data_IF_110179919791
#
_entry.id   IF_110179919791
#
_cell.length_a   1.000
_cell.length_b   1.000
_cell.length_c   1.000
_cell.angle_alpha   90.00
_cell.angle_beta   90.00
_cell.angle_gamma   90.00
#
_symmetry.space_group_name_H-M   'P 1'
#
loop_
_entity.id
_entity.type
_entity.pdbx_description
1 polymer ?
#
# COMPACT_ATOMS: atom_id res chain seq x y z
N UNK A 1 23.56 6.92 2.68
CA UNK A 1 23.21 7.90 1.29
C UNK A 1 22.59 9.34 2.54
N UNK A 2 23.36 10.45 2.15
CA UNK A 2 22.83 11.08 2.95
C UNK A 2 21.51 11.47 2.55
N UNK A 3 20.37 11.93 3.29
CA UNK A 3 19.32 12.69 2.96
C UNK A 3 18.64 14.19 3.43
N UNK A 4 18.99 15.09 2.56
CA UNK A 4 19.21 16.00 2.93
C UNK A 4 17.34 16.72 3.50
N UNK A 5 17.50 16.80 4.76
CA UNK A 5 16.05 17.26 5.96
C UNK A 5 16.17 18.80 5.47
N UNK A 6 15.08 19.64 4.15
CA UNK A 6 14.23 20.76 4.97
C UNK A 6 13.28 21.01 5.69
N UNK A 7 13.08 21.98 6.71
CA UNK A 7 12.63 21.87 8.04
C UNK A 7 10.81 21.41 7.78
N UNK A 8 10.55 21.29 6.61
CA UNK A 8 9.08 21.37 6.57
C UNK A 8 8.23 19.80 6.18
N UNK A 9 9.35 18.63 5.93
CA UNK A 9 8.96 17.15 4.88
C UNK A 9 10.02 16.07 5.92
N UNK A 10 9.96 15.35 6.71
CA UNK A 10 10.21 14.52 7.29
C UNK A 10 10.51 13.02 6.35
N UNK A 11 10.89 12.83 5.78
CA UNK A 11 11.32 11.85 4.77
C UNK A 11 11.89 10.64 5.61
N UNK A 12 11.21 9.73 6.62
CA UNK A 12 11.54 8.63 7.34
C UNK A 12 12.12 7.81 6.06
N UNK A 13 12.97 7.95 5.55
CA UNK A 13 13.74 6.67 4.85
C UNK A 13 14.36 5.94 5.76
N UNK A 14 14.19 5.93 6.98
CA UNK A 14 14.52 4.65 8.10
C UNK A 14 15.39 3.82 6.96
N UNK A 15 16.63 3.56 7.08
CA UNK A 15 17.31 2.77 6.11
C UNK A 15 16.48 1.30 5.89
N UNK A 16 16.52 0.94 4.92
CA UNK A 16 15.15 -0.22 4.51
C UNK A 16 16.34 -1.04 3.79
N UNK A 17 17.19 -1.49 4.85
CA UNK A 17 17.70 -2.49 4.73
C UNK A 17 17.45 -3.64 5.63
N UNK A 18 16.50 -4.12 5.32
CA UNK A 18 16.24 -5.79 5.91
C UNK A 18 14.80 -5.97 7.27
N UNK A 19 14.02 -5.54 7.32
CA UNK A 19 13.23 -5.80 7.48
C UNK A 19 11.56 -4.97 8.59
N UNK A 20 11.62 -3.67 8.05
CA UNK A 20 10.15 -3.01 8.46
C UNK A 20 9.18 -2.12 8.01
N UNK A 21 9.05 -3.84 6.63
CA UNK A 21 8.05 -3.77 5.73
C UNK A 21 7.44 -2.26 5.34
N UNK A 22 8.09 -1.36 5.24
CA UNK A 22 7.80 0.02 4.75
C UNK A 22 7.63 0.15 3.05
N UNK A 23 6.24 0.96 2.80
CA UNK A 23 6.04 1.10 1.34
C UNK A 23 7.16 2.40 1.25
N UNK A 24 7.98 1.96 -0.19
CA UNK A 24 8.55 2.81 -0.65
C UNK A 24 7.76 3.00 -2.54
N UNK A 25 6.95 3.94 -2.31
CA UNK A 25 6.04 4.26 -3.47
C UNK A 25 5.91 5.51 -3.33
N UNK A 26 4.77 6.21 -4.47
CA UNK A 26 4.15 6.99 -4.09
C UNK A 26 2.49 7.34 -3.22
N UNK A 27 2.11 8.01 -2.14
CA UNK A 27 1.43 8.28 -1.51
C UNK A 27 1.34 9.16 -0.29
N UNK A 28 0.10 10.36 -0.79
CA UNK A 28 0.18 11.44 0.52
C UNK A 28 -0.18 10.93 1.53
N UNK A 29 -0.45 11.73 2.86
CA UNK A 29 -1.17 11.45 4.04
C UNK A 29 -2.23 11.11 3.97
N UNK A 30 -2.80 9.89 4.72
CA UNK A 30 -4.00 9.58 4.66
C UNK A 30 -4.59 9.13 3.37
N UNK A 31 -3.67 9.07 2.02
CA UNK A 31 -4.53 8.43 1.08
C UNK A 31 -5.14 7.35 1.07
N UNK A 32 -5.90 6.60 0.49
CA UNK A 32 -6.28 5.29 0.22
C UNK A 32 -4.87 5.10 -0.82
N UNK A 33 -4.71 5.53 -1.62
CA UNK A 33 -3.64 4.89 -2.64
C UNK A 33 -2.46 4.75 -1.91
N UNK A 34 -1.75 4.15 -2.14
CA UNK A 34 -0.31 3.49 -1.62
C UNK A 34 0.29 2.60 -2.35
N UNK A 35 0.55 3.62 -4.05
CA UNK A 35 0.99 3.45 -5.28
C UNK A 35 2.63 2.31 -4.52
N UNK A 36 3.05 1.39 -4.92
CA UNK A 36 4.45 0.68 -4.83
C UNK A 36 4.42 -0.08 -5.77
N UNK A 37 5.95 -0.99 -5.92
CA UNK A 37 6.61 -1.85 -6.50
C UNK A 37 6.23 -3.02 -5.60
N UNK A 38 5.80 -4.12 -6.50
CA UNK A 38 5.39 -5.41 -5.45
C UNK A 38 7.06 -6.49 -5.94
N UNK A 39 7.63 -6.54 -5.02
CA UNK A 39 8.76 -7.43 -5.01
C UNK A 39 8.77 -8.70 -4.95
N UNK A 40 9.45 -9.54 -5.34
CA UNK A 40 9.73 -11.30 -5.13
C UNK A 40 10.88 -11.11 -4.88
N UNK A 41 11.93 -11.63 -3.84
CA UNK A 41 13.20 -11.72 -3.33
C UNK A 41 13.25 -13.29 -3.04
N UNK A 42 14.39 -13.85 -3.70
CA UNK A 42 15.19 -15.00 -3.39
C UNK A 42 15.87 -14.79 -2.59
N UNK A 43 16.35 -15.96 -1.27
CA UNK A 43 15.72 -16.09 -0.77
C UNK A 43 14.06 -15.63 -0.37
N UNK A 44 12.80 -16.47 -0.33
CA UNK A 44 11.68 -15.71 0.09
C UNK A 44 11.45 -14.84 1.32
N UNK A 45 11.33 -13.32 1.03
CA UNK A 45 12.13 -12.22 2.24
C UNK A 45 10.48 -11.88 2.04
N UNK A 46 9.48 -11.99 3.16
CA UNK A 46 8.54 -11.74 4.04
C UNK A 46 8.71 -9.74 3.74
N UNK A 47 9.52 -9.05 4.45
CA UNK A 47 9.70 -8.03 4.43
C UNK A 47 9.25 -7.26 3.03
N UNK A 48 10.17 -7.95 1.93
CA UNK A 48 10.04 -7.52 0.42
C UNK A 48 8.09 -7.52 -0.08
N UNK A 49 7.68 -8.53 0.48
CA UNK A 49 6.52 -9.11 -0.11
C UNK A 49 5.42 -7.95 0.60
N UNK A 50 5.55 -7.88 1.75
CA UNK A 50 4.63 -6.46 2.18
C UNK A 50 4.72 -5.10 1.97
N UNK A 51 6.19 -4.30 2.26
CA UNK A 51 6.34 -3.41 2.02
C UNK A 51 7.04 -2.87 0.55
N UNK A 52 6.82 -4.01 -0.07
CA UNK A 52 6.89 -3.87 -1.71
C UNK A 52 8.32 -3.76 -2.09
N UNK A 53 9.72 -3.03 -1.09
CA UNK A 53 10.59 -2.74 -1.46
C UNK A 53 11.60 -3.43 -0.68
N UNK A 54 12.57 -3.74 -1.34
CA UNK A 54 13.80 -4.30 -0.70
C UNK A 54 15.41 -4.09 -2.15
N UNK A 55 16.83 -4.54 -1.43
CA UNK A 55 17.72 -3.64 -2.46
C UNK A 55 17.85 -4.57 -3.50
N UNK A 56 17.33 -6.03 -3.01
CA UNK A 56 17.41 -6.85 -4.25
C UNK A 56 15.98 -7.21 -4.34
N UNK A 57 15.97 -8.37 -5.58
CA UNK A 57 14.83 -9.41 -6.25
C UNK A 57 14.18 -8.68 -7.26
N UNK A 58 13.29 -9.25 -7.75
CA UNK A 58 12.08 -8.99 -9.06
C UNK A 58 11.07 -7.77 -8.65
N UNK A 59 10.98 -7.18 -9.28
CA UNK A 59 9.52 -6.37 -9.57
C UNK A 59 8.71 -7.19 -10.47
N UNK A 60 7.57 -7.43 -9.83
CA UNK A 60 6.69 -8.29 -10.42
C UNK A 60 5.23 -7.61 -10.51
N UNK A 61 4.99 -6.23 -10.43
CA UNK A 61 4.22 -5.90 -10.46
C UNK A 61 4.05 -4.20 -10.13
N UNK A 62 3.30 -3.65 -9.81
CA UNK A 62 3.36 -2.04 -9.91
C UNK A 62 1.66 -2.19 -9.08
N UNK A 63 1.20 -1.74 -7.82
CA UNK A 63 -0.12 -2.06 -7.24
C UNK A 63 -0.45 -0.97 -6.55
N UNK A 64 -1.75 -0.80 -7.05
CA UNK A 64 -2.62 0.29 -6.18
C UNK A 64 -2.46 0.77 -4.68
N UNK A 65 -2.38 -0.80 -4.23
CA UNK A 65 -2.32 -0.86 -2.33
C UNK A 65 -1.52 -1.37 -2.11
N UNK A 66 -0.85 -0.86 -1.20
CA UNK A 66 -0.06 -1.65 -0.10
C UNK A 66 -0.24 -1.21 1.56
N UNK A 67 -0.06 -1.68 2.45
CA UNK A 67 0.20 -1.87 4.12
C UNK A 67 1.59 -1.50 4.41
N UNK A 68 1.85 -0.77 5.10
CA UNK A 68 2.99 -0.21 5.57
C UNK A 68 3.18 -0.55 7.48
N UNK A 69 4.61 -1.46 7.25
CA UNK A 69 4.57 -1.50 8.87
C UNK A 69 4.39 -2.99 8.85
N UNK A 70 3.79 -3.68 8.64
CA UNK A 70 3.20 -5.15 8.76
C UNK A 70 4.05 -6.32 8.75
N UNK A 71 4.33 -7.38 9.50
CA UNK A 71 5.07 -8.24 9.29
C UNK A 71 4.42 -9.76 9.54
N UNK A 72 2.49 -9.32 9.84
CA UNK A 72 1.94 -10.61 8.97
C UNK A 72 1.58 -10.91 7.41
N UNK A 73 0.86 -11.73 7.36
CA UNK A 73 0.66 -11.94 5.81
C UNK A 73 0.03 -10.83 5.20
N UNK A 74 0.44 -10.79 3.86
CA UNK A 74 0.54 -10.13 3.19
C UNK A 74 -0.75 -9.57 2.96
N UNK A 75 -0.92 -8.15 2.84
CA UNK A 75 -2.62 -7.58 2.41
C UNK A 75 -2.35 -6.69 0.98
N UNK A 76 -3.68 -6.32 0.80
CA UNK A 76 -3.71 -5.35 -0.88
C UNK A 76 -2.58 -6.30 -1.96
N UNK A 77 -2.18 -5.17 -2.53
CA UNK A 77 -1.02 -6.05 -3.98
C UNK A 77 -2.27 -5.74 -4.76
N UNK A 78 -3.07 -4.79 -5.77
CA UNK A 78 -4.37 -5.13 -5.96
C UNK A 78 -4.98 -3.77 -6.15
N UNK A 79 -5.94 -3.53 -7.37
CA UNK A 79 -4.94 -4.06 -9.00
C UNK A 79 -3.50 -3.59 -9.34
N UNK A 80 -3.04 -4.14 -10.03
CA UNK A 80 -1.81 -4.08 -10.71
C UNK A 80 -1.62 -3.41 -12.40
N UNK A 81 -0.77 -2.83 -12.20
CA UNK A 81 0.10 -2.63 -13.55
C UNK A 81 1.40 -2.86 -13.68
N UNK A 82 2.14 -3.34 -14.98
CA UNK A 82 3.54 -3.67 -15.24
C UNK A 82 3.87 -2.90 -16.75
N UNK A 83 4.51 -2.24 -16.91
CA UNK A 83 4.89 -1.59 -18.30
C UNK A 83 5.99 -2.64 -18.96
N UNK A 84 5.45 -3.13 -20.16
CA UNK A 84 6.44 -4.33 -20.90
C UNK A 84 7.20 -3.41 -21.98
N UNK A 85 8.38 -3.95 -22.76
CA UNK A 85 8.85 -4.09 -23.93
C UNK A 85 8.43 -5.03 -24.77
N UNK A 86 7.99 -5.89 -24.71
CA UNK A 86 7.29 -7.18 -25.47
C UNK A 86 6.44 -7.81 -24.76
N UNK A 87 5.51 -8.36 -25.57
CA UNK A 87 4.32 -9.21 -25.37
C UNK A 87 4.98 -11.03 -25.77
N UNK A 88 5.18 -10.98 -27.09
CA UNK A 88 5.82 -12.47 -27.52
C UNK A 88 6.59 -13.24 -26.28
N UNK A 89 7.02 -13.19 -25.43
CA UNK A 89 7.75 -13.49 -24.53
C UNK A 89 6.84 -15.02 -23.73
N UNK A 90 5.47 -15.15 -24.27
CA UNK A 90 4.65 -15.84 -23.47
C UNK A 90 4.11 -14.99 -22.24
N UNK A 91 3.75 -14.07 -22.03
CA UNK A 91 3.24 -12.79 -20.67
C UNK A 91 2.10 -14.49 -20.25
N UNK A 92 2.47 -14.72 -19.25
CA UNK A 92 1.69 -15.79 -18.20
C UNK A 92 1.21 -15.05 -16.93
N UNK A 93 0.17 -14.81 -16.62
CA UNK A 93 -0.63 -14.09 -14.97
C UNK A 93 -0.94 -15.27 -14.12
N UNK A 94 -0.70 -16.58 -14.82
CA UNK A 94 -1.02 -17.90 -13.39
C UNK A 94 0.05 -17.97 -13.15
N UNK A 95 1.49 -18.24 -13.91
CA UNK A 95 2.75 -18.03 -12.99
C UNK A 95 3.31 -16.54 -12.49
N UNK A 96 3.13 -15.41 -13.27
CA UNK A 96 3.47 -14.25 -13.02
C UNK A 96 4.79 -14.06 -13.09
N UNK A 97 5.92 -15.38 -13.22
CA UNK A 97 7.56 -14.94 -13.22
C UNK A 97 7.73 -14.73 -15.32
N UNK A 98 7.25 -14.57 -16.11
CA UNK A 98 7.55 -14.40 -17.22
C UNK A 98 7.63 -12.80 -18.23
N UNK A 99 7.44 -12.06 -16.75
CA UNK A 99 7.28 -10.64 -16.99
C UNK A 99 8.16 -10.08 -16.07
N UNK A 100 8.60 -10.54 -14.87
CA UNK A 100 9.38 -10.21 -13.90
C UNK A 100 10.35 -9.18 -14.53
N UNK A 101 10.74 -8.37 -13.87
CA UNK A 101 11.94 -6.90 -14.11
C UNK A 101 12.88 -6.99 -13.08
N UNK A 102 14.41 -6.92 -13.20
CA UNK A 102 15.28 -6.65 -12.10
C UNK A 102 14.98 -5.06 -12.37
N UNK A 103 15.32 -4.39 -11.33
CA UNK A 103 16.04 -2.87 -11.46
C UNK A 103 17.36 -2.73 -11.51
N UNK A 104 17.74 -1.66 -12.53
CA UNK A 104 19.32 -1.37 -12.91
C UNK A 104 19.24 0.03 -12.93
N UNK A 105 20.69 0.23 -11.46
CA UNK A 105 20.33 1.71 -10.80
C UNK A 105 19.97 1.94 -9.66
N UNK A 106 20.00 3.29 -9.84
CA UNK A 106 19.85 3.73 -7.82
C UNK A 106 18.14 3.68 -8.36
N UNK A 107 17.56 3.48 -6.94
CA UNK A 107 16.06 4.42 -7.00
C UNK A 107 16.03 5.58 -6.81
N UNK A 108 14.97 6.29 -6.80
CA UNK A 108 14.89 8.07 -6.01
C UNK A 108 13.43 8.08 -5.57
N UNK A 109 13.75 8.02 -4.60
CA UNK A 109 12.63 8.42 -3.46
C UNK A 109 12.15 9.63 -3.17
N UNK A 110 11.18 10.18 -2.50
CA UNK A 110 10.61 11.47 -1.80
C UNK A 110 9.60 11.52 -1.70
N UNK A 111 8.91 12.70 -0.61
CA UNK A 111 7.37 12.35 -0.09
C UNK A 111 6.78 12.30 -1.71
N UNK A 112 5.60 11.46 -1.87
CA UNK A 112 4.71 11.06 -2.65
C UNK A 112 5.16 10.83 -4.09
N UNK A 113 6.29 10.73 -4.02
CA UNK A 113 7.01 10.45 -5.39
C UNK A 113 7.79 9.30 -5.33
N UNK A 114 8.39 8.12 -6.40
CA UNK A 114 9.30 7.39 -6.73
C UNK A 114 9.46 6.80 -7.68
N UNK A 115 10.97 6.65 -8.16
CA UNK A 115 11.36 6.36 -9.39
C UNK A 115 12.13 5.63 -9.11
N UNK A 116 12.00 4.33 -9.80
CA UNK A 116 12.89 3.29 -10.84
C UNK A 116 13.43 3.08 -11.80
N UNK A 117 14.34 2.36 -12.43
CA UNK A 117 14.80 2.26 -13.92
C UNK A 117 14.73 0.84 -13.85
N UNK A 118 14.29 -0.13 -15.10
CA UNK A 118 13.90 -1.64 -15.28
C UNK A 118 15.49 -1.99 -16.15
N UNK A 119 15.54 -3.40 -15.67
CA UNK A 119 16.74 -3.54 -16.56
C UNK A 119 16.30 -3.92 -18.34
N UNK A 120 14.97 -3.78 -18.44
CA UNK A 120 14.15 -3.62 -19.86
C UNK A 120 14.78 -2.16 -20.73
N UNK A 121 15.37 -1.11 -19.68
CA UNK A 121 15.21 0.06 -19.89
C UNK A 121 13.89 1.33 -19.94
N UNK A 122 12.68 0.36 -19.50
CA UNK A 122 11.93 1.09 -19.23
C UNK A 122 12.21 2.00 -17.48
N UNK A 123 11.74 3.17 -17.47
CA UNK A 123 11.88 4.09 -16.49
C UNK A 123 10.50 4.25 -15.92
N UNK A 124 10.29 4.12 -14.50
CA UNK A 124 8.92 4.03 -14.00
C UNK A 124 8.95 5.06 -12.89
N UNK A 125 7.90 5.70 -13.22
CA UNK A 125 7.55 7.02 -11.88
C UNK A 125 6.26 6.99 -11.53
N UNK A 126 5.81 6.90 -10.20
CA UNK A 126 4.96 6.43 -9.56
C UNK A 126 4.52 7.85 -8.92
N UNK A 127 3.53 8.29 -8.19
CA UNK A 127 2.51 9.39 -7.58
C UNK A 127 1.45 8.89 -7.13
N UNK A 128 1.03 9.51 -6.29
CA UNK A 128 -0.56 9.19 -5.80
C UNK A 128 -1.10 10.30 -5.28
N UNK A 129 -2.37 10.50 -5.19
CA UNK A 129 -3.38 11.47 -4.68
C UNK A 129 -4.11 10.35 -3.50
N UNK A 130 -5.04 11.87 -2.83
CA UNK A 130 -5.67 10.43 -2.27
C UNK A 130 -6.60 9.63 -2.53
N UNK A 131 -6.65 9.34 -3.68
CA UNK A 131 -7.52 7.88 -4.32
C UNK A 131 -7.57 8.33 -5.77
N UNK A 132 -6.39 8.58 -6.36
CA UNK A 132 -5.84 8.14 -7.34
C UNK A 132 -4.06 7.77 -7.74
N UNK A 133 -3.78 7.03 -8.34
CA UNK A 133 -2.46 6.69 -8.63
C UNK A 133 -2.04 7.24 -9.82
N UNK A 134 -1.01 7.35 -10.29
CA UNK A 134 -0.08 8.17 -10.89
C UNK A 134 1.05 7.88 -11.56
N UNK A 135 0.77 6.95 -12.67
CA UNK A 135 1.98 5.98 -13.35
C UNK A 135 2.79 7.25 -14.52
N UNK A 136 3.88 7.26 -14.64
CA UNK A 136 4.47 8.00 -15.54
C UNK A 136 5.79 6.68 -16.20
N UNK A 137 5.24 6.34 -17.37
CA UNK A 137 7.07 5.23 -17.63
C UNK A 137 7.35 5.68 -19.17
N UNK A 138 8.83 5.96 -19.15
CA UNK A 138 9.67 6.26 -20.22
C UNK A 138 9.90 5.19 -20.86
N UNK A 139 9.78 4.76 -21.67
CA UNK A 139 10.19 3.44 -22.92
C UNK A 139 11.18 4.04 -23.72
N UNK A 140 12.29 2.60 -23.78
CA UNK A 140 13.63 3.14 -24.87
C UNK A 140 12.38 3.39 -26.11
N UNK A 141 13.40 4.26 -26.92
CA UNK A 141 13.33 4.83 -28.27
C UNK A 141 12.99 3.60 -29.23
N UNK A 142 12.91 3.03 -29.31
CA UNK A 142 12.87 1.56 -30.63
C UNK A 142 12.48 0.33 -29.83
N UNK A 143 11.89 0.55 -28.74
CA UNK A 143 10.76 -0.55 -27.92
C UNK A 143 9.20 -0.71 -28.44
N UNK A 144 8.76 -1.70 -28.54
CA UNK A 144 7.51 -1.48 -28.21
C UNK A 144 6.56 -1.15 -26.54
N UNK A 145 5.24 -0.37 -27.02
CA UNK A 145 4.85 0.10 -25.51
C UNK A 145 3.88 -0.73 -25.49
N UNK A 146 3.70 -1.38 -24.38
CA UNK A 146 2.64 -2.48 -23.57
C UNK A 146 2.10 -2.25 -21.89
N UNK A 147 1.23 -2.11 -21.75
CA UNK A 147 0.99 -1.39 -19.87
C UNK A 147 0.22 -3.24 -19.86
N UNK A 148 0.66 -4.25 -19.07
CA UNK A 148 -0.27 -4.89 -18.42
C UNK A 148 -0.72 -4.60 -17.10
N UNK A 149 -1.86 -4.97 -17.25
CA UNK A 149 -3.16 -4.36 -16.36
C UNK A 149 -3.77 -5.71 -15.71
N UNK A 150 -3.46 -5.84 -14.38
CA UNK A 150 -4.33 -7.00 -13.76
C UNK A 150 -4.63 -6.99 -12.56
N UNK A 151 -6.06 -7.43 -13.08
CA UNK A 151 -7.04 -7.21 -11.50
C UNK A 151 -6.79 -8.39 -10.70
N UNK A 152 -6.45 -9.41 -11.21
CA UNK A 152 -6.50 -10.91 -10.72
C UNK A 152 -5.65 -11.22 -9.34
N UNK A 153 -4.08 -9.39 -9.47
CA UNK A 153 -3.06 -10.35 -8.86
C UNK A 153 -3.59 -9.58 -7.49
N UNK A 154 -2.49 -9.99 -6.60
CA UNK A 154 -2.91 -9.83 -4.90
C UNK A 154 -1.04 -9.82 -4.06
N UNK A 155 -0.73 -9.61 -3.03
CA UNK A 155 0.34 -9.95 -2.69
C UNK A 155 0.31 -10.79 -1.84
N UNK A 156 1.23 -12.21 -2.35
CA UNK A 156 1.34 -13.62 -1.98
C UNK A 156 2.15 -13.53 -0.84
N UNK A 157 1.67 -14.70 0.08
CA UNK A 157 1.95 -15.56 1.44
C UNK A 157 2.09 -16.71 0.64
N UNK A 158 4.03 -16.93 0.51
CA UNK A 158 4.53 -18.02 -0.01
C UNK A 158 4.36 -19.04 0.86
N UNK A 159 4.89 -18.65 2.43
CA UNK A 159 4.82 -20.12 3.08
C UNK A 159 4.21 -20.63 3.98
N UNK A 160 2.52 -19.92 4.46
CA UNK A 160 1.17 -19.90 4.68
C UNK A 160 0.61 -19.63 4.68
N UNK A 161 -0.29 -20.28 4.74
CA UNK A 161 -1.81 -20.42 3.85
C UNK A 161 -3.05 -19.95 4.89
N UNK A 162 -3.19 -19.65 5.94
CA UNK A 162 -4.13 -18.90 6.76
C UNK A 162 -4.11 -17.44 7.23
N UNK A 163 -3.19 -16.92 6.29
CA UNK A 163 -2.99 -15.48 6.61
C UNK A 163 -2.95 -15.12 5.00
N UNK A 164 -3.29 -16.32 3.96
CA UNK A 164 -3.03 -15.76 3.00
C UNK A 164 -4.07 -14.78 2.01
N UNK A 165 -4.05 -13.93 1.02
CA UNK A 165 -4.96 -13.55 0.08
C UNK A 165 -5.45 -14.71 -0.99
N UNK A 166 -6.46 -14.43 -1.43
CA UNK A 166 -7.49 -15.52 -2.64
C UNK A 166 -8.02 -13.94 -3.56
N UNK A 167 -8.42 -14.45 -4.84
CA UNK A 167 -8.89 -13.78 -5.45
C UNK A 167 -10.32 -14.41 -5.63
N UNK A 168 -11.22 -13.48 -5.49
CA UNK A 168 -12.98 -14.18 -5.63
C UNK A 168 -13.67 -13.50 -6.59
N UNK A 169 -13.12 -12.48 -7.79
CA UNK A 169 -13.54 -12.43 -9.01
C UNK A 169 -12.89 -10.52 -9.08
N UNK A 170 -13.59 -10.19 -10.43
CA UNK A 170 -13.38 -8.83 -10.94
C UNK A 170 -13.51 -8.91 -12.64
N UNK A 171 -13.82 -8.08 -12.93
CA UNK A 171 -14.13 -7.53 -14.59
C UNK A 171 -13.02 -6.59 -15.08
N UNK A 172 -13.10 -6.32 -16.14
CA UNK A 172 -12.37 -5.07 -16.90
C UNK A 172 -13.29 -4.96 -18.00
N UNK A 173 -13.53 -3.85 -18.29
CA UNK A 173 -13.95 -3.25 -19.67
C UNK A 173 -13.11 -2.36 -20.33
N UNK A 174 -12.25 -2.85 -21.25
CA UNK A 174 -12.10 -1.64 -22.54
C UNK A 174 -12.86 -0.74 -23.35
N UNK A 175 -13.43 0.08 -22.99
CA UNK A 175 -14.20 1.47 -24.21
C UNK A 175 -13.94 1.34 -25.36
N UNK A 176 -14.57 0.73 -26.53
CA UNK A 176 -14.36 1.27 -27.48
C UNK A 176 -14.25 2.28 -28.36
N UNK A 177 -13.15 2.60 -28.70
CA UNK A 177 -12.89 3.69 -29.10
C UNK A 177 -12.39 5.20 -28.18
N UNK A 178 -12.03 4.70 -27.50
CA UNK A 178 -11.42 5.49 -25.89
C UNK A 178 -10.03 4.11 -25.62
N UNK A 179 -9.48 5.25 -25.11
CA UNK A 179 -8.13 4.86 -24.23
C UNK A 179 -8.45 4.58 -22.43
N UNK A 180 -9.73 4.10 -22.17
CA UNK A 180 -9.86 4.51 -21.12
C UNK A 180 -10.61 2.82 -20.67
N UNK A 181 -9.83 2.41 -19.20
CA UNK A 181 -11.01 1.01 -19.22
C UNK A 181 -11.43 1.33 -17.87
N UNK A 182 -12.49 0.41 -17.32
CA UNK A 182 -13.14 0.66 -16.24
C UNK A 182 -13.37 -1.10 -15.56
N UNK A 183 -13.48 -1.48 -14.21
CA UNK A 183 -13.40 -2.62 -14.08
C UNK A 183 -13.26 -2.52 -12.39
N UNK A 184 -13.99 -3.87 -11.73
CA UNK A 184 -13.12 -3.95 -10.15
C UNK A 184 -12.15 -5.11 -9.97
N UNK A 185 -11.55 -5.28 -8.99
CA UNK A 185 -11.11 -6.41 -7.94
C UNK A 185 -11.84 -6.90 -6.78
N UNK A 186 -12.20 -7.98 -6.52
CA UNK A 186 -12.52 -8.30 -5.56
C UNK A 186 -10.92 -9.72 -4.61
N UNK A 187 -10.81 -9.47 -3.32
CA UNK A 187 -9.76 -9.70 -3.11
C UNK A 187 -10.31 -10.76 -1.54
N UNK A 188 -9.81 -11.34 -1.24
CA UNK A 188 -10.86 -11.93 0.82
C UNK A 188 -9.55 -12.76 1.32
N UNK A 189 -9.32 -12.79 2.35
CA UNK A 189 -8.42 -13.02 2.93
C UNK A 189 -7.32 -12.65 3.84
N UNK A 190 -6.04 -12.72 3.38
CA UNK A 190 -5.00 -12.11 3.98
C UNK A 190 -4.80 -11.79 5.47
N UNK A 191 -3.60 -11.49 6.37
CA UNK A 191 -3.62 -11.06 7.40
C UNK A 191 -4.91 -10.99 8.37
N UNK A 192 -6.12 -10.25 7.94
CA UNK A 192 -7.26 -10.19 8.61
C UNK A 192 -8.32 -10.59 8.87
N UNK A 193 -7.90 -12.03 7.57
CA UNK A 193 -8.77 -12.81 7.55
C UNK A 193 -10.26 -12.43 7.40
N UNK A 194 -10.35 -11.64 6.25
CA UNK A 194 -11.04 -10.16 6.31
C UNK A 194 -12.26 -11.02 4.97
N UNK A 195 -13.99 -10.19 5.10
CA UNK A 195 -14.40 -10.78 4.23
C UNK A 195 -13.74 -10.11 2.85
N UNK A 196 -14.52 -10.22 1.26
CA UNK A 196 -13.55 -10.05 -0.19
C UNK A 196 -13.80 -8.03 -0.12
N UNK A 197 -12.69 -7.46 -0.19
CA UNK A 197 -12.51 -6.11 -0.33
C UNK A 197 -13.04 -6.47 -1.62
N UNK A 198 -13.40 -5.36 -2.27
CA UNK A 198 -14.11 -4.70 -3.78
C UNK A 198 -13.51 -3.25 -3.95
N UNK A 199 -12.62 -3.05 -4.99
CA UNK A 199 -11.81 -2.05 -5.59
C UNK A 199 -12.46 -2.12 -6.92
N UNK A 200 -13.16 -0.93 -7.17
CA UNK A 200 -13.38 -0.09 -8.75
C UNK A 200 -12.19 0.80 -9.09
N UNK A 201 -11.94 0.66 -10.21
CA UNK A 201 -10.77 1.23 -10.97
C UNK A 201 -11.44 2.06 -12.32
N UNK A 202 -11.05 2.94 -12.44
CA UNK A 202 -10.78 3.21 -13.88
C UNK A 202 -9.95 4.29 -13.89
N UNK A 203 -9.03 4.17 -15.46
CA UNK A 203 -8.40 5.08 -15.52
C UNK A 203 -8.22 5.51 -17.33
N UNK A 204 -7.80 6.70 -18.12
CA UNK A 204 -7.60 6.93 -18.98
C UNK A 204 -6.08 6.22 -19.31
N UNK A 205 -5.79 5.70 -20.62
CA UNK A 205 -3.94 5.38 -20.85
C UNK A 205 -4.27 6.59 -22.17
N UNK A 206 -2.97 6.96 -22.16
CA UNK A 206 -3.02 8.07 -22.78
C UNK A 206 -1.92 7.82 -24.48
N UNK A 207 -1.62 5.98 -24.43
CA UNK A 207 -1.31 5.66 -25.76
C UNK A 207 -2.65 4.38 -25.66
N UNK A 208 -2.33 3.65 -26.88
CA UNK A 208 -3.50 2.14 -27.15
C UNK A 208 -2.82 1.14 -26.57
N UNK A 209 -3.53 0.26 -25.76
CA UNK A 209 -3.59 -0.85 -25.06
C UNK A 209 -3.43 -1.82 -26.43
N UNK A 210 -1.46 -2.84 -26.05
CA UNK A 210 -1.78 -3.69 -26.77
C UNK A 210 -2.24 -5.23 -26.20
N UNK A 211 -2.32 -5.14 -24.96
CA UNK A 211 -3.20 -6.54 -24.17
C UNK A 211 -3.26 -5.81 -23.13
N UNK A 212 -5.11 -6.76 -22.20
CA UNK A 212 -5.52 -6.28 -21.15
C UNK A 212 -5.74 -8.05 -20.72
N UNK A 213 -5.30 -8.09 -19.69
CA UNK A 213 -5.29 -9.69 -18.97
C UNK A 213 -6.34 -9.79 -17.87
N UNK A 214 -7.24 -10.58 -17.52
CA UNK A 214 -7.58 -10.73 -16.33
C UNK A 214 -7.97 -12.46 -16.11
N UNK A 215 -7.67 -13.03 -14.81
CA UNK A 215 -8.23 -14.39 -14.39
C UNK A 215 -9.48 -14.69 -14.48
N UNK A 216 -9.97 -14.84 -15.84
CA UNK A 216 -11.37 -15.32 -16.43
C UNK A 216 -12.09 -16.69 -15.40
N UNK A 217 -12.30 -16.70 -14.04
CA UNK A 217 -13.05 -17.71 -14.15
C UNK A 217 -14.65 -17.37 -14.71
N UNK A 218 -14.80 -18.51 -15.62
CA UNK A 218 -16.04 -18.29 -16.78
C UNK A 218 -16.95 -18.75 -16.00
N UNK A 219 -17.85 -17.77 -15.51
CA UNK A 219 -19.38 -18.23 -15.42
C UNK A 219 -20.45 -17.53 -15.10
N UNK A 220 -21.21 -16.94 -16.15
CA UNK A 220 -22.14 -16.72 -15.89
C UNK A 220 -22.41 -15.05 -15.81
N UNK A 221 -23.58 -14.62 -16.99
CA UNK A 221 -23.80 -13.42 -17.02
C UNK A 221 -24.16 -12.69 -15.55
N UNK A 222 -24.15 -11.59 -14.71
CA UNK A 222 -24.63 -10.72 -13.74
C UNK A 222 -24.68 -9.54 -14.13
N UNK A 223 -25.35 -9.26 -13.82
CA UNK A 223 -26.47 -7.77 -13.85
C UNK A 223 -25.31 -6.57 -13.12
N UNK A 224 -25.59 -5.62 -13.39
CA UNK A 224 -25.19 -4.32 -12.76
C UNK A 224 -24.91 -4.24 -11.76
N UNK A 225 -23.58 -4.38 -11.14
CA UNK A 225 -23.32 -4.33 -9.83
C UNK A 225 -23.36 -2.59 -9.30
N UNK A 226 -23.84 -2.63 -8.41
CA UNK A 226 -24.00 -1.18 -7.93
C UNK A 226 -23.18 -1.03 -6.98
N UNK A 227 -22.17 0.19 -7.69
CA UNK A 227 -21.42 1.55 -6.96
C UNK A 227 -21.99 1.59 -5.41
N UNK A 228 -20.94 0.59 -4.48
CA UNK A 228 -21.78 1.13 -3.28
C UNK A 228 -20.51 2.17 -2.79
N UNK A 229 -21.17 3.51 -3.05
CA UNK A 229 -20.74 4.68 -1.86
C UNK A 229 -21.51 4.19 -0.64
N UNK A 230 -20.11 3.98 0.25
CA UNK A 230 -20.16 3.73 1.28
C UNK A 230 -20.66 5.86 1.99
N UNK A 231 -21.68 6.40 1.58
CA UNK A 231 -21.79 7.37 1.93
C UNK A 231 -22.49 7.39 3.04
N UNK A 232 -21.52 7.91 4.08
CA UNK A 232 -21.79 7.70 5.46
C UNK A 232 -22.27 9.63 5.36
N UNK A 233 -22.83 10.46 4.92
CA UNK A 233 -23.10 12.09 5.06
C UNK A 233 -25.27 11.88 5.25
N UNK A 234 -24.95 12.81 6.55
CA UNK A 234 -26.17 12.73 7.14
C UNK A 234 -26.18 12.31 8.90
N UNK A 235 -25.66 11.43 9.10
CA UNK A 235 -26.01 10.74 10.58
C UNK A 235 -24.91 10.23 11.52
N UNK A 236 -23.64 11.08 11.20
CA UNK A 236 -22.70 10.70 11.82
C UNK A 236 -22.33 11.77 12.98
N UNK A 237 -22.45 11.48 13.60
CA UNK A 237 -21.97 12.01 15.13
C UNK A 237 -20.58 12.19 14.96
N UNK A 238 -19.71 13.04 14.28
CA UNK A 238 -18.72 13.31 14.02
C UNK A 238 -17.60 13.57 15.47
N UNK A 239 -18.44 14.32 16.02
CA UNK A 239 -18.02 14.55 17.60
C UNK A 239 -18.04 13.66 18.36
N UNK A 240 -18.53 12.64 18.39
CA UNK A 240 -18.48 11.19 19.16
C UNK A 240 -17.22 10.14 18.70
N UNK A 241 -17.61 10.73 17.19
CA UNK A 241 -16.04 10.09 16.46
C UNK A 241 -14.81 10.73 17.03
N UNK A 242 -14.84 11.89 17.01
CA UNK A 242 -13.63 12.41 17.35
C UNK A 242 -13.13 12.16 18.61
N UNK A 243 -14.16 11.87 19.65
CA UNK A 243 -14.11 11.42 21.16
C UNK A 243 -13.50 9.93 21.00
N UNK A 244 -13.96 9.10 20.12
CA UNK A 244 -13.27 7.67 20.13
C UNK A 244 -11.98 7.76 19.49
N UNK A 245 -11.54 8.65 18.63
CA UNK A 245 -10.27 8.80 18.12
C UNK A 245 -8.94 9.30 19.03
N UNK A 246 -9.72 10.29 19.88
CA UNK A 246 -8.79 10.91 20.37
C UNK A 246 -8.66 9.60 21.97
N UNK A 247 -9.91 9.08 22.51
CA UNK A 247 -9.27 8.07 23.64
C UNK A 247 -8.38 7.16 23.40
N UNK A 248 -8.49 6.77 21.89
CA UNK A 248 -7.71 5.66 21.29
C UNK A 248 -6.43 6.13 21.15
N UNK A 249 -5.99 7.30 20.76
CA UNK A 249 -4.85 8.47 20.86
C UNK A 249 -4.03 8.38 22.35
N UNK A 250 -4.81 8.70 23.19
CA UNK A 250 -4.32 9.47 24.44
C UNK A 250 -4.07 8.11 25.65
N UNK A 251 -5.36 7.45 25.78
CA UNK A 251 -5.78 6.40 26.61
C UNK A 251 -5.34 5.03 26.59
N UNK A 252 -4.02 4.80 27.11
CA UNK A 252 -3.29 3.37 27.23
C UNK A 252 -4.52 1.89 27.29
N UNK A 253 -4.54 0.92 26.64
CA UNK A 253 -5.72 -0.10 26.12
C UNK A 253 -5.21 -0.72 27.36
N UNK A 254 -6.29 -1.60 28.23
CA UNK A 254 -6.47 -2.77 28.73
C UNK A 254 -5.18 -3.62 28.32
N UNK A 255 -4.44 -3.91 29.71
CA UNK A 255 -3.66 -5.21 29.25
C UNK A 255 -4.02 -6.72 29.75
N UNK A 256 -4.25 -6.91 28.77
CA UNK A 256 -4.24 -8.67 28.94
C UNK A 256 -2.95 -9.41 28.60
N UNK A 257 -2.89 -9.84 30.20
CA UNK A 257 -1.40 -10.83 29.91
C UNK A 257 -1.50 -11.48 29.24
N UNK A 258 -0.51 -11.44 28.29
CA UNK A 258 -0.85 -12.49 26.73
C UNK A 258 0.52 -13.11 26.88
N UNK A 259 0.40 -14.84 26.94
CA UNK A 259 1.32 -15.17 27.42
C UNK A 259 2.55 -15.54 26.05
N UNK A 260 2.32 -14.98 24.96
CA UNK A 260 2.71 -14.66 23.75
C UNK A 260 4.13 -13.70 23.55
N UNK A 261 3.75 -12.66 24.26
CA UNK A 261 4.41 -11.00 24.54
C UNK A 261 4.22 -10.91 25.78
N UNK A 262 5.30 -11.11 27.05
CA UNK A 262 4.83 -9.89 28.30
C UNK A 262 5.37 -9.04 28.14
N UNK A 263 6.04 -8.59 26.68
CA UNK A 263 6.50 -6.80 27.26
C UNK A 263 4.99 -6.02 26.49
N UNK A 264 4.56 -6.61 25.45
CA UNK A 264 3.59 -5.80 24.58
C UNK A 264 2.20 -6.41 24.29
N UNK A 265 1.03 -5.66 24.06
CA UNK A 265 -0.18 -5.94 23.48
C UNK A 265 -0.06 -6.23 22.15
N UNK A 266 -1.05 -7.46 21.80
CA UNK A 266 -0.63 -7.62 20.42
C UNK A 266 -2.10 -7.45 20.00
N UNK A 267 -3.44 -7.60 20.78
CA UNK A 267 -4.84 -7.43 21.19
C UNK A 267 -5.12 -6.08 20.34
N UNK A 268 -4.90 -5.42 21.17
CA UNK A 268 -5.58 -3.67 21.19
C UNK A 268 -4.15 -2.70 20.62
N UNK A 269 -4.61 -1.65 19.83
CA UNK A 269 -3.86 -0.65 19.28
C UNK A 269 -3.41 0.10 19.97
N UNK A 270 -2.30 0.83 19.60
CA UNK A 270 -1.56 1.58 20.56
C UNK A 270 -0.76 1.28 22.00
N UNK A 271 -0.44 0.13 21.84
CA UNK A 271 0.00 -0.24 23.65
C UNK A 271 1.15 0.29 23.96
N UNK A 272 2.16 1.18 22.96
CA UNK A 272 3.44 1.84 23.48
C UNK A 272 3.03 3.11 24.38
N UNK A 273 1.77 3.22 24.33
CA UNK A 273 1.07 4.59 24.60
C UNK A 273 2.08 5.31 25.45
N UNK A 274 2.41 4.50 26.96
CA UNK A 274 3.09 4.27 28.17
C UNK A 274 4.85 5.06 27.41
N UNK A 275 4.97 4.86 26.66
CA UNK A 275 6.62 5.32 26.22
C UNK A 275 6.31 6.55 24.97
N UNK A 276 5.36 6.39 24.06
CA UNK A 276 4.70 7.34 23.17
C UNK A 276 4.59 8.79 23.67
N UNK A 277 3.89 9.14 24.75
CA UNK A 277 3.37 10.01 25.23
C UNK A 277 3.87 10.85 25.91
N UNK A 278 5.04 9.90 27.05
CA UNK A 278 6.36 10.66 27.22
C UNK A 278 7.38 11.39 26.99
N UNK A 279 7.97 10.33 25.85
CA UNK A 279 9.08 10.22 25.77
C UNK A 279 9.22 10.96 23.88
N UNK A 280 7.89 11.13 22.88
CA UNK A 280 7.82 11.30 21.88
C UNK A 280 8.39 10.48 20.87
N UNK A 281 8.73 8.82 21.26
CA UNK A 281 9.34 8.02 20.33
C UNK A 281 8.83 6.59 21.17
N UNK A 282 8.98 5.35 20.81
CA UNK A 282 8.75 3.89 21.48
C UNK A 282 10.25 3.54 21.20
N UNK A 283 10.56 3.22 22.88
CA UNK A 283 11.85 2.46 23.10
C UNK A 283 12.03 1.22 22.80
N UNK A 284 13.19 1.00 22.06
CA UNK A 284 13.23 -0.68 21.75
C UNK A 284 13.65 -1.49 22.74
N UNK A 285 14.37 -0.99 24.22
CA UNK A 285 14.96 -2.01 25.08
C UNK A 285 13.64 -2.15 25.57
N UNK A 286 12.59 -1.43 26.24
CA UNK A 286 11.16 -1.70 26.15
C UNK A 286 9.98 -2.57 25.64
N UNK A 287 10.11 -1.85 24.55
CA UNK A 287 8.65 -2.47 23.56
C UNK A 287 9.27 -2.83 22.11
N UNK A 288 8.34 -4.03 22.09
CA UNK A 288 8.46 -4.42 20.78
C UNK A 288 7.92 -3.88 19.66
N UNK A 289 8.68 -4.22 18.32
CA UNK A 289 8.44 -3.28 17.00
C UNK A 289 8.29 -1.55 17.09
N UNK A 290 9.33 -1.76 17.89
CA UNK A 290 9.60 0.40 18.50
C UNK A 290 9.82 1.11 17.30
N UNK A 291 10.52 0.56 16.11
CA UNK A 291 10.64 1.04 15.22
C UNK A 291 9.08 1.63 14.01
N UNK A 292 8.74 -0.01 14.19
CA UNK A 292 7.68 0.53 13.22
C UNK A 292 6.76 1.06 13.88
N UNK A 293 6.20 1.06 15.16
CA UNK A 293 5.19 1.61 15.94
C UNK A 293 5.92 3.14 16.31
N UNK A 294 7.09 3.70 16.30
CA UNK A 294 7.14 4.59 16.42
C UNK A 294 7.14 5.73 15.02
N UNK A 295 6.89 5.49 13.77
CA UNK A 295 6.52 5.29 12.54
C UNK A 295 4.71 5.25 12.61
N UNK A 296 4.40 4.33 12.96
CA UNK A 296 2.41 4.57 12.91
C UNK A 296 1.92 5.21 13.38
N UNK A 297 2.96 5.45 14.95
CA UNK A 297 1.94 6.57 15.77
C UNK A 297 2.42 8.32 15.68
N UNK A 298 3.28 8.28 14.53
CA UNK A 298 3.15 9.37 14.41
C UNK A 298 2.45 10.13 12.79
N UNK A 299 1.99 9.25 12.19
CA UNK A 299 0.89 8.62 11.28
C UNK A 299 -0.83 9.22 12.06
N UNK A 300 -0.81 8.05 12.98
CA UNK A 300 -2.18 8.04 13.92
C UNK A 300 -2.32 9.74 14.40
N UNK A 301 -1.26 10.16 14.68
CA UNK A 301 -1.27 11.73 15.74
C UNK A 301 -1.65 12.42 14.49
N UNK A 302 -1.05 12.69 13.54
CA UNK A 302 -1.14 13.47 11.96
C UNK A 302 -2.55 13.32 11.95
N UNK A 303 -3.51 11.97 11.90
CA UNK A 303 -4.79 11.48 11.23
C UNK A 303 -5.73 12.01 12.42
N UNK A 304 -5.07 12.23 13.36
CA UNK A 304 -5.79 12.58 14.72
C UNK A 304 -6.10 14.42 14.16
N UNK A 305 -4.74 14.77 14.54
CA UNK A 305 -4.49 16.23 13.91
C UNK A 305 -5.90 17.24 13.10
N UNK A 306 -6.15 16.00 12.04
CA UNK A 306 -6.91 16.37 10.52
C UNK A 306 -8.28 15.83 10.69
N UNK A 307 -8.72 15.22 11.90
CA UNK A 307 -10.07 15.52 12.59
C UNK A 307 -10.25 15.95 13.65
N UNK A 308 -9.21 16.50 13.86
CA UNK A 308 -9.60 17.41 15.28
C UNK A 308 -9.68 19.06 14.55
N UNK A 309 -9.38 19.75 13.13
CA UNK A 309 -9.12 20.37 12.21
C UNK A 309 -10.96 21.02 12.20
N UNK A 310 -11.20 19.67 12.10
CA UNK A 310 -12.94 19.73 11.79
C UNK A 310 -13.47 19.72 12.87
N UNK A 311 -13.13 18.92 13.88
CA UNK A 311 -14.33 18.92 15.05
C UNK A 311 -13.89 19.29 16.01
N UNK A 312 -12.44 19.59 16.56
CA UNK A 312 -12.45 20.56 17.70
C UNK A 312 -11.18 21.61 17.33
N UNK A 313 -10.89 22.29 16.46
CA UNK A 313 -9.92 23.24 16.04
C UNK A 313 -9.16 23.41 17.14
N UNK A 314 -9.45 23.88 18.23
CA UNK A 314 -7.67 24.03 19.30
C UNK A 314 -7.46 23.02 19.75
N UNK A 315 -7.22 21.28 19.67
CA UNK A 315 -6.90 20.33 19.54
C UNK A 315 -5.87 20.25 18.18
N UNK A 316 -6.05 20.56 17.26
CA UNK A 316 -5.38 20.19 16.27
C UNK A 316 -3.92 20.60 16.42
N UNK A 317 -3.79 21.52 17.57
CA UNK A 317 -2.00 21.75 17.40
C UNK A 317 -1.27 20.80 18.33
N UNK A 318 -2.02 20.03 19.63
CA UNK A 318 -1.52 19.10 19.79
C UNK A 318 -1.31 17.78 19.07
N UNK A 319 -1.47 17.63 18.32
CA UNK A 319 -1.57 16.61 17.10
C UNK A 319 -0.79 16.51 15.81
N UNK A 320 -0.44 17.99 15.32
CA UNK A 320 -0.23 18.60 14.06
C UNK A 320 1.39 18.60 14.24
N UNK A 321 2.53 18.66 15.15
CA UNK A 321 3.49 18.34 15.50
C UNK A 321 3.92 17.67 16.21
N UNK A 322 5.65 17.32 15.67
CA UNK A 322 6.54 16.48 16.73
C UNK A 322 6.72 17.20 18.14
N UNK A 323 5.80 17.66 18.96
CA UNK A 323 6.43 18.37 20.10
C UNK A 323 6.49 17.88 21.17
N UNK A 324 6.92 16.46 21.58
CA UNK A 324 7.30 16.18 22.31
C UNK A 324 8.62 14.96 22.23
#
# INVERSE_FOLDING_TARGET
>A
MLVSATPDILIVLTRVDGGVDVLVGGAVPFGMIKLGLDIYEEPINQSALNGGWTLQGYVTGLSLMHESGTGGGAKYGFPAQMPLTSIDGNVNLLDNRTYWQRREGEDVASVGYFRTKFESGVIVELSASHHAELHHYTYPAASETHVLVDFSRYLPHPIRSWDSQFYTGGVIKIHSNSSTYTGYTSIAGGWCIGAPVTVDRSGPLNDRVGAVFTRNYVTGQIESGSLFHVGLRGNINWTEGYAAVRKNAEVLPYFDENPVNSRDLLKEGRSALDDWIPLGYVSADHKFRAVSKTVEYSLNDFAVSQVAAGEASGDRDLYSYFNK
#
